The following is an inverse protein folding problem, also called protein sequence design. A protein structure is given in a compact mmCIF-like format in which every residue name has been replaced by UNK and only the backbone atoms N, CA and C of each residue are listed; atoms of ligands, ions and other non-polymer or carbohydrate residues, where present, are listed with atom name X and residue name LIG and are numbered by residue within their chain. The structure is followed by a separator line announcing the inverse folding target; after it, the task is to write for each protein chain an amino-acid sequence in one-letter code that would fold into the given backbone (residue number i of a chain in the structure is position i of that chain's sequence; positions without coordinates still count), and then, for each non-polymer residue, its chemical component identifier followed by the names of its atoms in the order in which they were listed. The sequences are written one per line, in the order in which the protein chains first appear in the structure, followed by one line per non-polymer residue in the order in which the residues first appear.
data_IF_997419541574
#
_entry.id   IF_997419541574
#
_cell.length_a   1.000
_cell.length_b   1.000
_cell.length_c   1.000
_cell.angle_alpha   90.00
_cell.angle_beta   90.00
_cell.angle_gamma   90.00
#
_symmetry.space_group_name_H-M   'P 1'
#
loop_
_entity.id
_entity.type
_entity.pdbx_description
1 polymer ?
#
# COMPACT_ATOMS: atom_id res chain seq x y z
N UNK A 1 -9.97 7.14 2.07
CA UNK A 1 -9.57 7.28 0.71
C UNK A 1 -9.88 6.27 -0.39
N UNK A 2 -9.93 6.44 -1.29
CA UNK A 2 -10.29 5.52 -2.30
C UNK A 2 -9.36 4.82 -2.68
N UNK A 3 -9.47 3.57 -3.71
CA UNK A 3 -8.85 2.76 -4.37
C UNK A 3 -8.19 3.34 -5.18
N UNK A 4 -8.82 4.42 -5.86
CA UNK A 4 -8.22 5.22 -7.48
C UNK A 4 -7.21 6.11 -6.78
N UNK A 5 -7.75 6.41 -5.63
CA UNK A 5 -6.62 8.02 -4.84
C UNK A 5 -5.09 6.83 -4.64
N UNK A 6 -5.25 5.77 -3.76
CA UNK A 6 -4.63 5.17 -3.33
C UNK A 6 -3.28 4.59 -4.42
N UNK A 7 -4.29 4.40 -5.51
CA UNK A 7 -3.34 4.10 -6.97
C UNK A 7 -2.70 5.04 -7.65
N UNK A 8 -2.86 6.36 -7.21
CA UNK A 8 -2.68 7.39 -8.05
C UNK A 8 -1.19 8.01 -7.18
N UNK A 9 -1.23 7.71 -5.79
CA UNK A 9 -0.27 7.95 -4.49
C UNK A 9 0.63 6.80 -5.31
N UNK A 10 0.66 5.88 -5.45
CA UNK A 10 1.86 4.56 -5.39
C UNK A 10 2.31 5.10 -6.71
N UNK A 11 1.60 5.44 -8.14
CA UNK A 11 2.11 5.58 -9.60
C UNK A 11 2.71 6.91 -9.33
N UNK A 12 2.53 7.80 -8.52
CA UNK A 12 3.25 9.08 -8.15
C UNK A 12 4.72 9.00 -7.28
N UNK A 13 4.88 7.90 -6.13
CA UNK A 13 5.61 7.69 -5.92
C UNK A 13 6.95 7.10 -6.87
N UNK A 14 6.29 6.48 -7.77
CA UNK A 14 6.98 5.35 -9.01
C UNK A 14 7.69 6.08 -9.90
N UNK A 15 6.92 7.37 -9.90
CA UNK A 15 7.79 8.57 -10.88
C UNK A 15 7.10 8.09 -12.48
N UNK A 16 6.08 7.22 -12.05
CA UNK A 16 5.39 6.65 -13.54
C UNK A 16 4.71 7.79 -14.16
N UNK A 17 4.14 7.54 -15.66
CA UNK A 17 4.09 9.01 -16.55
C UNK A 17 2.39 8.73 -16.23
N UNK A 18 1.76 9.73 -16.66
CA UNK A 18 0.66 10.19 -17.23
C UNK A 18 0.10 9.42 -18.12
N UNK A 19 0.92 9.13 -18.91
CA UNK A 19 0.41 7.64 -19.83
C UNK A 19 0.35 6.19 -19.34
N UNK A 20 0.99 6.50 -18.48
CA UNK A 20 0.71 4.90 -17.85
C UNK A 20 -0.84 5.11 -17.16
N UNK A 21 -1.21 6.00 -16.80
CA UNK A 21 -2.39 5.94 -16.23
C UNK A 21 -3.64 5.37 -17.12
N UNK A 22 -3.09 6.69 -18.60
CA UNK A 22 -4.26 6.04 -19.59
C UNK A 22 -4.35 4.65 -20.30
N UNK A 23 -3.06 3.92 -20.33
CA UNK A 23 -3.44 2.58 -20.46
C UNK A 23 -3.91 1.83 -19.25
N UNK A 24 -3.98 2.30 -18.50
CA UNK A 24 -4.71 1.83 -16.97
C UNK A 24 -6.29 1.68 -17.42
N UNK A 25 -6.50 1.89 -18.38
CA UNK A 25 -8.14 2.59 -18.29
C UNK A 25 -8.78 1.18 -18.88
N UNK A 26 -7.76 0.32 -19.42
CA UNK A 26 -7.85 -1.29 -19.75
C UNK A 26 -8.05 -1.93 -18.72
N UNK A 27 -9.68 -2.80 -19.07
CA UNK A 27 -10.22 -3.38 -17.80
C UNK A 27 -9.18 -4.91 -16.62
N UNK A 28 -8.30 -4.86 -17.56
CA UNK A 28 -6.80 -5.91 -17.20
C UNK A 28 -5.95 -5.19 -16.32
N UNK A 29 -5.79 -3.64 -16.58
CA UNK A 29 -5.08 -3.09 -15.37
C UNK A 29 -5.89 -2.91 -14.15
N UNK A 30 -7.40 -2.66 -14.37
CA UNK A 30 -7.72 -2.30 -12.84
C UNK A 30 -8.49 -3.34 -12.20
N UNK A 31 -8.33 -4.65 -13.25
CA UNK A 31 -8.51 -5.78 -12.28
C UNK A 31 -7.15 -6.05 -11.35
N UNK A 32 -5.75 -6.16 -11.94
CA UNK A 32 -4.74 -5.88 -11.60
C UNK A 32 -4.23 -4.99 -10.63
N UNK A 33 -4.72 -3.70 -10.16
CA UNK A 33 -4.62 -2.62 -9.24
C UNK A 33 -5.60 -3.46 -8.35
N UNK A 34 -6.82 -3.33 -8.38
CA UNK A 34 -7.75 -4.11 -6.90
C UNK A 34 -7.10 -5.29 -6.27
N UNK A 35 -6.23 -5.80 -7.03
CA UNK A 35 -5.63 -7.28 -6.65
C UNK A 35 -4.38 -6.85 -5.82
N UNK A 36 -3.39 -6.34 -6.59
CA UNK A 36 -2.44 -5.71 -5.55
C UNK A 36 -2.94 -4.25 -4.31
N UNK A 37 -3.89 -3.77 -4.36
CA UNK A 37 -4.55 -3.27 -3.49
C UNK A 37 -4.69 -3.71 -2.22
N UNK A 38 -5.92 -4.87 -2.88
CA UNK A 38 -6.62 -6.10 -1.28
C UNK A 38 -5.53 -6.54 -0.96
N UNK A 39 -4.44 -7.22 -1.51
CA UNK A 39 -3.22 -7.55 -1.25
C UNK A 39 -2.74 -6.81 0.03
N UNK A 40 -2.15 -5.93 0.02
CA UNK A 40 -1.19 -4.82 0.85
C UNK A 40 -2.55 -4.53 1.93
N UNK A 41 -3.77 -4.11 1.54
CA UNK A 41 -4.95 -3.88 2.80
C UNK A 41 -5.39 -4.93 3.46
N UNK A 42 -5.22 -5.97 3.32
CA UNK A 42 -5.26 -7.53 4.12
C UNK A 42 -4.42 -7.24 4.68
N UNK A 43 -3.24 -7.24 4.12
CA UNK A 43 -1.99 -7.16 5.22
C UNK A 43 -2.09 -6.33 6.48
N UNK A 44 -2.26 -4.74 6.05
CA UNK A 44 -2.23 -3.83 6.97
C UNK A 44 -3.28 -4.04 7.79
N UNK A 45 -4.61 -4.46 7.38
CA UNK A 45 -5.60 -5.04 8.12
C UNK A 45 -5.23 -5.69 9.41
N UNK A 46 -5.03 -6.78 8.84
CA UNK A 46 -4.40 -7.97 9.98
C UNK A 46 -3.41 -6.85 10.69
N UNK A 47 -2.54 -6.40 10.31
CA UNK A 47 -1.24 -5.86 11.05
C UNK A 47 -2.30 -5.12 12.40
N UNK A 48 -3.34 -4.66 11.49
CA UNK A 48 -3.74 -2.94 13.04
C UNK A 48 -4.86 -4.10 13.95
N UNK A 49 -4.87 -5.52 13.73
CA UNK A 49 -5.92 -6.51 14.62
C UNK A 49 -7.24 -6.02 14.66
N UNK A 50 -7.50 -5.61 13.36
CA UNK A 50 -9.01 -5.16 13.36
C UNK A 50 -10.25 -6.35 12.93
N UNK A 51 -11.22 -6.30 13.07
CA UNK A 51 -12.14 -7.37 12.71
C UNK A 51 -13.01 -6.77 11.43
N UNK A 52 -13.50 -7.56 10.61
CA UNK A 52 -14.58 -7.52 9.66
C UNK A 52 -13.80 -7.17 8.44
N UNK A 53 -12.28 -7.18 7.73
CA UNK A 53 -12.06 -7.15 6.51
C UNK A 53 -12.93 -7.18 5.67
N UNK A 54 -12.86 -6.13 4.71
CA UNK A 54 -13.75 -6.19 3.80
C UNK A 54 -13.33 -5.66 2.37
N UNK A 55 -12.33 -6.76 1.23
CA UNK A 55 -11.70 -6.30 0.45
C UNK A 55 -12.17 -5.42 -1.01
N UNK A 56 -11.56 -5.14 -1.06
CA UNK A 56 -12.46 -3.76 -2.58
C UNK A 56 -12.72 -4.38 -3.76
N UNK A 57 -14.25 -4.00 -3.82
CA UNK A 57 -14.47 -4.84 -5.24
C UNK A 57 -14.55 -3.63 -6.95
N UNK A 58 -14.11 -2.57 -6.71
CA UNK A 58 -14.09 -1.72 -7.68
C UNK A 58 -12.98 -0.26 -6.79
N UNK A 59 -12.72 0.53 -7.67
CA UNK A 59 -11.64 1.25 -7.09
C UNK A 59 -12.21 2.79 -6.50
N UNK A 60 -13.48 2.94 -6.68
CA UNK A 60 -14.15 4.15 -6.02
C UNK A 60 -14.36 3.44 -4.42
N UNK A 61 -14.07 2.14 -4.10
CA UNK A 61 -14.33 1.45 -2.86
C UNK A 61 -13.51 2.63 -1.65
N UNK A 62 -14.10 2.36 -0.58
CA UNK A 62 -12.99 3.24 0.52
C UNK A 62 -12.09 2.04 0.86
N UNK A 63 -10.56 2.71 1.63
CA UNK A 63 -9.91 1.75 2.01
C UNK A 63 -10.19 2.06 3.77
N UNK A 64 -10.56 1.20 4.51
CA UNK A 64 -10.94 1.64 5.83
C UNK A 64 -9.72 0.90 6.81
N UNK A 65 -8.60 2.27 6.63
CA UNK A 65 -7.72 2.32 7.78
C UNK A 65 -7.16 4.01 8.48
N UNK A 66 -6.19 3.87 9.11
CA UNK A 66 -6.50 4.99 9.70
C UNK A 66 -5.41 5.91 8.83
N UNK A 67 -5.74 7.52 8.99
CA UNK A 67 -4.95 8.09 7.82
C UNK A 67 -3.47 7.91 7.57
N UNK A 68 -2.98 7.77 8.87
CA UNK A 68 -0.96 7.28 8.93
C UNK A 68 -0.70 6.24 7.83
N UNK A 69 -1.87 5.42 7.83
CA UNK A 69 -1.36 3.96 7.02
C UNK A 69 -1.81 4.01 6.02
N UNK A 70 -3.02 5.14 5.73
CA UNK A 70 -3.16 5.39 3.83
C UNK A 70 -2.06 6.41 3.48
N UNK A 71 -1.53 7.12 4.87
CA UNK A 71 -0.50 8.02 3.79
C UNK A 71 0.84 8.12 3.64
N UNK A 72 1.50 6.96 4.77
CA UNK A 72 2.76 6.78 5.46
C UNK A 72 3.24 5.09 4.98
N UNK A 73 2.24 4.51 5.04
CA UNK A 73 2.26 2.90 4.94
C UNK A 73 2.06 2.44 3.40
N UNK A 74 0.76 2.30 3.62
CA UNK A 74 0.06 1.60 2.33
C UNK A 74 0.46 2.00 1.01
N UNK A 75 0.97 3.24 0.48
CA UNK A 75 1.01 3.44 -0.81
C UNK A 75 2.73 3.16 -1.09
N UNK A 76 3.59 2.71 0.20
CA UNK A 76 4.53 2.04 -0.37
C UNK A 76 4.68 0.25 -1.02
N UNK A 77 3.57 -0.03 0.04
CA UNK A 77 3.53 -1.95 -0.31
C UNK A 77 2.60 -1.66 -1.53
N UNK A 78 1.74 -0.94 -1.83
CA UNK A 78 1.05 -0.72 -3.70
C UNK A 78 2.10 -0.34 -4.15
N UNK A 79 3.46 0.43 -4.13
CA UNK A 79 4.14 0.48 -5.21
C UNK A 79 5.43 -0.37 -5.10
N UNK A 80 5.40 -1.38 -4.54
CA UNK A 80 6.09 -2.28 -4.33
C UNK A 80 5.55 -3.26 -5.29
N UNK A 81 4.49 -3.43 -5.43
CA UNK A 81 3.57 -4.38 -6.28
C UNK A 81 3.67 -3.62 -7.30
N UNK A 82 3.44 -2.70 -7.95
CA UNK A 82 3.44 -2.37 -9.20
C UNK A 82 4.78 -2.61 -9.79
N UNK A 83 5.66 -2.22 -8.83
CA UNK A 83 6.91 -2.23 -9.43
C UNK A 83 7.57 -3.69 -10.19
N UNK A 84 7.09 -4.93 -9.37
CA UNK A 84 6.98 -6.07 -9.36
C UNK A 84 6.66 -6.39 -10.65
N UNK A 85 5.12 -6.13 -10.85
CA UNK A 85 4.24 -6.26 -12.40
C UNK A 85 4.62 -5.74 -13.36
N UNK A 86 5.31 -4.56 -13.69
CA UNK A 86 6.41 -3.82 -14.47
C UNK A 86 7.98 -4.61 -14.59
N UNK A 87 8.00 -5.55 -14.03
CA UNK A 87 9.56 -5.56 -13.87
C UNK A 87 10.49 -4.52 -13.67
N UNK A 88 10.35 -3.59 -12.89
CA UNK A 88 11.06 -2.56 -12.17
C UNK A 88 11.83 -2.98 -11.39
N UNK A 89 12.95 -3.51 -11.11
CA UNK A 89 13.89 -4.29 -10.11
C UNK A 89 14.34 -3.11 -9.18
N UNK A 90 14.61 -2.15 -9.28
CA UNK A 90 15.24 -0.74 -8.77
C UNK A 90 14.03 -0.50 -7.81
N UNK A 91 12.94 -0.38 -7.94
CA UNK A 91 11.91 0.19 -7.91
C UNK A 91 11.57 -0.62 -6.73
N UNK A 92 11.82 -2.31 -6.74
CA UNK A 92 10.78 -2.97 -6.19
C UNK A 92 11.69 -3.12 -5.05
N UNK A 93 13.15 -3.54 -5.64
CA UNK A 93 14.31 -3.11 -4.28
C UNK A 93 14.14 -2.45 -2.66
N UNK A 94 13.95 -0.66 -3.50
CA UNK A 94 13.63 0.06 -2.58
C UNK A 94 12.43 -0.02 -2.28
N UNK A 95 11.10 0.08 -2.67
CA UNK A 95 9.85 0.31 -2.01
C UNK A 95 9.50 -1.64 -1.45
N UNK A 96 10.44 -2.54 -1.52
CA UNK A 96 10.58 -3.49 -0.55
C UNK A 96 10.73 -3.22 0.81
N UNK A 97 12.00 -2.66 0.83
CA UNK A 97 12.45 -2.03 1.87
C UNK A 97 11.70 -1.26 2.99
N UNK A 98 11.42 -0.15 2.09
CA UNK A 98 10.50 0.92 2.40
C UNK A 98 9.37 0.22 3.06
N UNK A 99 8.45 -0.64 2.40
CA UNK A 99 7.23 -0.88 3.11
C UNK A 99 7.59 -1.66 4.30
N UNK A 100 8.74 -2.72 4.07
CA UNK A 100 8.72 -3.45 5.56
C UNK A 100 9.30 -2.69 6.46
N UNK A 101 10.05 -1.73 6.40
CA UNK A 101 10.48 -0.73 7.64
C UNK A 101 8.80 -0.50 8.08
N UNK A 102 8.41 0.30 7.16
CA UNK A 102 7.67 1.14 7.58
C UNK A 102 6.46 0.29 8.31
N UNK A 103 5.70 -0.83 7.99
CA UNK A 103 5.19 -1.92 8.36
C UNK A 103 5.79 -2.15 10.05
N UNK A 104 6.83 -3.05 9.75
CA UNK A 104 7.37 -2.95 11.10
C UNK A 104 7.16 -2.07 11.86
N UNK A 105 7.09 -0.82 11.92
CA UNK A 105 6.64 0.67 12.55
C UNK A 105 5.66 0.35 13.03
N UNK A 106 4.31 -0.18 12.05
CA UNK A 106 3.39 -0.33 13.01
C UNK A 106 3.10 -1.28 14.12
N UNK A 107 3.90 -2.57 13.93
CA UNK A 107 3.90 -3.54 14.85
C UNK A 107 4.63 -3.39 15.99
N UNK A 108 5.76 -2.36 15.62
CA UNK A 108 6.82 -2.39 16.63
C UNK A 108 6.22 -1.25 17.56
N UNK A 109 5.19 -0.13 17.18
CA UNK A 109 4.31 1.23 17.88
C UNK A 109 4.17 0.81 18.96
N UNK A 110 2.72 -0.69 18.89
CA UNK A 110 2.69 -0.95 20.03
C UNK A 110 4.00 -1.37 21.10
N UNK A 111 4.44 -2.17 20.49
CA UNK A 111 5.53 -2.73 21.43
C UNK A 111 6.43 -1.32 22.02
N UNK A 112 6.61 -0.44 21.08
CA UNK A 112 7.48 0.52 21.23
C UNK A 112 6.42 1.41 22.74
N UNK A 113 5.65 1.67 22.40
CA UNK A 113 4.64 2.01 23.69
C UNK A 113 5.07 1.70 24.84
N UNK A 114 5.38 0.49 24.98
CA UNK A 114 5.65 -0.31 26.30
C UNK A 114 6.85 -0.19 26.34
N UNK A 115 7.75 0.03 25.86
CA UNK A 115 9.20 -0.10 25.87
C UNK A 115 10.03 1.20 25.55
N UNK A 116 9.09 2.10 25.35
CA UNK A 116 9.79 3.92 24.86
C UNK A 116 10.32 3.95 26.41
N UNK A 117 10.03 3.55 27.09
CA UNK A 117 10.79 3.79 28.47
C UNK A 117 12.19 3.50 28.52
N UNK A 118 12.02 2.46 27.32
CA UNK A 118 13.59 1.99 27.67
C UNK A 118 14.44 1.94 26.06
N UNK A 119 15.49 3.18 26.47
CA UNK A 119 16.13 3.71 25.11
C UNK A 119 16.83 2.31 24.47
N UNK A 120 16.82 2.38 23.10
CA UNK A 120 17.29 1.67 22.98
C UNK A 120 18.25 2.47 21.99
#
# INVERSE_FOLDING_TARGET
MTGSEMMNKALTLLGYTSDFGRTSAEQRFISRAIFVMNSIYADLHYTQKNNGFKALENLEDEILLSERILNDVMPYGVAMLFAESESDGDNLQLFSMLYNQKRLSLTSGDSVKDVMTTPI
#
